data_IF_686795350352
#
_entry.id   IF_686795350352
#
_cell.length_a   1.000
_cell.length_b   1.000
_cell.length_c   1.000
_cell.angle_alpha   90.00
_cell.angle_beta   90.00
_cell.angle_gamma   90.00
#
_symmetry.space_group_name_H-M   'P 1'
#
loop_
_entity.id
_entity.type
_entity.pdbx_description
1 polymer ?
#
# COMPACT_ATOMS: atom_id res chain seq x y z
N UNK A 1 -20.92 9.39 25.10
CA UNK A 1 -20.65 9.99 24.41
C UNK A 1 -19.81 9.36 24.20
N UNK A 2 -19.67 9.01 23.83
CA UNK A 2 -18.73 9.35 23.70
C UNK A 2 -17.60 9.40 22.43
N UNK A 3 -17.34 9.89 23.12
CA UNK A 3 -16.67 11.10 22.02
C UNK A 3 -15.57 10.29 21.67
N UNK A 4 -14.91 9.18 22.00
CA UNK A 4 -14.08 8.83 20.85
C UNK A 4 -14.62 8.84 19.67
N UNK A 5 -14.60 9.59 19.28
CA UNK A 5 -14.42 9.53 18.16
C UNK A 5 -13.34 8.27 17.52
N UNK A 6 -14.39 6.74 17.34
CA UNK A 6 -13.89 5.92 16.52
C UNK A 6 -13.77 6.93 14.99
N UNK A 7 -12.60 7.12 14.16
CA UNK A 7 -12.29 7.06 12.95
C UNK A 7 -13.93 6.72 12.05
N UNK A 8 -14.66 7.69 11.46
CA UNK A 8 -15.37 7.35 10.70
C UNK A 8 -15.28 6.42 9.55
N UNK A 9 -15.78 5.21 9.83
CA UNK A 9 -15.57 4.17 8.51
C UNK A 9 -15.66 4.69 7.06
N UNK A 10 -16.39 5.91 6.88
CA UNK A 10 -16.52 6.31 5.73
C UNK A 10 -15.24 7.38 5.45
N UNK A 11 -14.41 8.14 6.59
CA UNK A 11 -13.42 8.36 6.07
C UNK A 11 -12.25 7.43 6.29
N UNK A 12 -12.28 6.23 7.16
CA UNK A 12 -11.56 5.14 6.37
C UNK A 12 -11.42 4.65 5.05
N UNK A 13 -12.24 4.72 4.51
CA UNK A 13 -12.85 4.29 3.04
C UNK A 13 -11.74 4.68 2.31
N UNK A 14 -12.40 6.58 2.60
CA UNK A 14 -11.72 7.09 1.56
C UNK A 14 -10.47 7.29 1.68
N UNK A 15 -9.50 7.36 2.83
CA UNK A 15 -7.97 6.89 3.00
C UNK A 15 -7.83 5.87 2.09
N UNK A 16 -8.51 4.65 1.95
CA UNK A 16 -7.64 3.56 1.59
C UNK A 16 -8.40 3.26 -0.24
N UNK A 17 -9.30 4.22 -0.64
CA UNK A 17 -9.74 4.10 -1.97
C UNK A 17 -8.70 5.16 -2.78
N UNK A 18 -8.81 6.05 -1.91
CA UNK A 18 -7.92 7.34 -2.43
C UNK A 18 -6.00 6.71 -2.42
N UNK A 19 -5.90 5.83 -1.68
CA UNK A 19 -4.06 4.89 -2.07
C UNK A 19 -4.30 4.06 -3.26
N UNK A 20 -5.71 3.51 -3.47
CA UNK A 20 -5.57 2.34 -4.51
C UNK A 20 -5.64 3.17 -5.73
N UNK A 21 -6.38 4.49 -5.69
CA UNK A 21 -6.54 5.35 -6.85
C UNK A 21 -4.88 6.07 -7.43
N UNK A 22 -4.11 6.49 -6.44
CA UNK A 22 -2.83 6.87 -6.22
C UNK A 22 -1.80 6.00 -6.83
N UNK A 23 -2.03 4.74 -6.47
CA UNK A 23 -1.22 3.57 -6.76
C UNK A 23 -1.27 3.44 -8.33
N UNK A 24 -3.06 3.35 -8.92
CA UNK A 24 -2.98 2.80 -9.91
C UNK A 24 -2.77 3.90 -11.02
N UNK A 25 -2.90 5.08 -10.78
CA UNK A 25 -2.43 6.19 -11.58
C UNK A 25 -1.23 6.64 -11.34
N UNK A 26 -0.25 5.89 -10.79
CA UNK A 26 1.53 6.50 -10.49
C UNK A 26 1.33 7.79 -10.04
N UNK A 27 0.57 7.75 -8.98
CA UNK A 27 0.63 9.43 -8.27
C UNK A 27 1.31 9.47 -7.22
N UNK A 28 2.45 9.74 -7.38
CA UNK A 28 3.10 9.48 -5.75
C UNK A 28 2.92 10.59 -4.43
N UNK A 29 2.62 12.29 -5.23
CA UNK A 29 1.87 13.13 -4.59
C UNK A 29 1.17 12.91 -3.83
N UNK A 30 -0.06 12.48 -4.53
CA UNK A 30 -1.30 11.81 -4.13
C UNK A 30 -1.30 10.66 -3.12
N UNK A 31 -0.28 9.60 -2.98
CA UNK A 31 0.36 8.72 -2.28
C UNK A 31 0.15 9.25 -0.88
N UNK A 32 1.58 10.19 -1.12
CA UNK A 32 1.63 11.06 0.25
C UNK A 32 1.00 11.91 0.90
N UNK A 33 0.02 12.51 -0.06
CA UNK A 33 -0.66 13.72 0.27
C UNK A 33 -1.53 12.88 1.37
N UNK A 34 -1.97 11.62 1.92
CA UNK A 34 -2.77 11.56 3.09
C UNK A 34 -1.93 10.99 4.38
N UNK A 35 -0.55 11.20 4.17
CA UNK A 35 0.33 10.90 5.11
C UNK A 35 1.11 11.64 5.81
N UNK A 36 0.98 11.36 7.10
CA UNK A 36 1.54 12.89 8.11
C UNK A 36 3.09 12.72 7.58
N UNK A 37 3.56 13.81 8.92
CA UNK A 37 5.42 14.26 8.01
C UNK A 37 6.05 12.85 8.86
N UNK A 38 5.70 12.12 9.79
CA UNK A 38 6.20 11.54 10.61
C UNK A 38 5.85 9.85 10.12
N UNK A 39 5.55 9.64 8.90
CA UNK A 39 4.48 8.45 9.21
C UNK A 39 5.54 7.31 8.76
N UNK A 40 5.25 6.24 8.96
CA UNK A 40 6.14 4.88 8.63
C UNK A 40 5.62 4.05 7.77
N UNK A 41 6.65 3.43 7.07
CA UNK A 41 6.09 2.45 5.79
C UNK A 41 6.79 1.00 6.19
N UNK A 42 5.69 0.34 6.35
CA UNK A 42 6.70 -1.34 6.92
C UNK A 42 6.38 -1.91 5.72
N UNK A 43 7.25 -2.43 4.40
CA UNK A 43 6.90 -3.18 3.76
C UNK A 43 7.61 -4.11 3.92
N UNK A 44 6.39 -5.37 5.06
CA UNK A 44 7.13 -6.77 5.26
C UNK A 44 7.61 -7.44 4.14
N UNK A 45 9.27 -7.93 4.84
CA UNK A 45 10.11 -8.83 4.18
C UNK A 45 11.02 -8.07 2.80
N UNK A 46 11.11 -6.72 2.88
CA UNK A 46 11.45 -5.86 2.21
C UNK A 46 12.91 -5.72 3.48
N UNK A 47 14.41 -6.12 2.59
CA UNK A 47 15.35 -5.37 3.22
C UNK A 47 15.93 -4.27 4.14
N UNK A 48 15.73 -2.97 3.28
CA UNK A 48 15.76 -1.70 4.37
C UNK A 48 14.20 -1.54 4.39
N UNK A 49 13.87 -1.67 5.64
CA UNK A 49 12.32 -1.54 6.13
C UNK A 49 12.45 -1.82 7.80
N UNK A 50 11.68 -0.70 8.28
CA UNK A 50 10.95 0.26 7.65
C UNK A 50 11.21 1.17 7.61
N UNK A 51 10.80 2.34 6.43
CA UNK A 51 11.23 3.64 6.53
C UNK A 51 10.50 4.57 7.46
N UNK A 52 11.13 5.61 7.37
CA UNK A 52 10.39 6.37 8.63
C UNK A 52 10.44 8.06 7.20
N UNK A 53 9.28 8.45 7.71
CA UNK A 53 9.43 9.95 7.45
C UNK A 53 9.10 10.02 5.81
N UNK A 54 8.31 11.38 5.62
CA UNK A 54 7.73 11.35 4.03
C UNK A 54 8.41 11.49 3.06
N UNK A 55 9.79 11.56 3.17
CA UNK A 55 10.80 12.11 2.27
C UNK A 55 11.32 10.48 1.77
N UNK A 56 11.56 9.91 2.60
CA UNK A 56 11.82 8.08 2.89
C UNK A 56 10.97 7.31 1.87
N UNK A 57 9.44 7.90 2.30
CA UNK A 57 8.33 7.12 1.72
C UNK A 57 7.73 7.29 0.40
N UNK A 58 7.86 8.70 0.31
CA UNK A 58 8.42 9.04 -1.62
C UNK A 58 9.04 8.84 -2.22
N UNK A 59 10.48 8.38 -1.64
CA UNK A 59 11.52 7.81 -2.57
C UNK A 59 11.27 5.97 -2.92
N UNK A 60 10.75 5.49 -1.75
CA UNK A 60 10.30 4.17 -2.01
C UNK A 60 9.15 3.79 -3.03
N UNK A 61 8.32 4.85 -3.23
CA UNK A 61 7.03 4.42 -3.96
C UNK A 61 7.52 5.08 -5.55
N UNK A 62 8.00 5.88 -5.46
CA UNK A 62 8.83 5.96 -6.74
C UNK A 62 9.65 4.54 -7.07
N UNK A 63 10.42 3.98 -6.71
CA UNK A 63 11.03 2.98 -6.86
C UNK A 63 9.92 2.14 -7.41
N UNK A 64 8.81 1.97 -6.68
CA UNK A 64 7.94 0.81 -6.82
C UNK A 64 7.48 0.51 -7.69
N UNK A 65 6.96 2.26 -8.29
CA UNK A 65 5.75 2.41 -9.02
C UNK A 65 6.62 2.53 -10.56
N UNK A 66 8.21 2.80 -10.17
CA UNK A 66 8.99 2.71 -11.61
C UNK A 66 9.06 1.23 -11.81
N UNK A 67 8.59 0.22 -11.13
CA UNK A 67 8.63 -1.40 -11.25
C UNK A 67 7.63 -1.96 -11.88
N UNK A 68 6.51 -0.98 -11.73
CA UNK A 68 5.17 -2.38 -12.07
C UNK A 68 4.38 -1.06 -13.04
N UNK A 69 3.34 -1.77 -13.46
CA UNK A 69 2.84 -1.40 -14.18
C UNK A 69 1.23 -2.09 -13.69
N UNK A 70 0.23 -0.61 -12.34
CA UNK A 70 -0.78 -1.60 -11.90
C UNK A 70 -1.89 -1.05 -12.99
N UNK A 71 -2.95 -2.53 -12.71
CA UNK A 71 -4.01 -2.67 -14.15
C UNK A 71 -5.53 -2.75 -13.13
N UNK A 72 -5.36 -3.75 -11.92
CA UNK A 72 -6.13 -3.72 -11.26
C UNK A 72 -6.37 -4.37 -9.46
N UNK A 73 -7.44 -3.72 -9.15
CA UNK A 73 -7.21 -4.48 -7.46
C UNK A 73 -9.58 -5.00 -7.40
N UNK A 74 -8.88 -6.03 -7.01
CA UNK A 74 -10.05 -6.61 -6.62
C UNK A 74 -10.36 -6.99 -5.27
N UNK A 75 -11.36 -6.56 -4.68
CA UNK A 75 -11.50 -6.26 -2.78
C UNK A 75 -11.52 -7.78 -2.72
N UNK A 76 -11.01 -8.23 -1.88
CA UNK A 76 -11.86 -8.92 -0.66
C UNK A 76 -12.56 -9.02 0.21
N UNK A 77 -11.70 -8.12 1.23
CA UNK A 77 -12.54 -7.84 2.48
C UNK A 77 -11.39 -6.83 2.81
N UNK A 78 -12.59 -5.92 3.89
CA UNK A 78 -12.17 -4.85 4.67
C UNK A 78 -12.61 -5.02 6.07
N UNK A 79 -12.07 -4.83 7.33
CA UNK A 79 -11.97 -4.31 8.39
C UNK A 79 -11.72 -3.35 9.15
N UNK A 80 -12.43 -2.95 10.37
CA UNK A 80 -11.95 -1.45 10.42
C UNK A 80 -12.25 -1.89 12.05
N UNK A 81 -10.91 -0.88 12.65
CA UNK A 81 -10.74 -0.24 14.05
C UNK A 81 -11.20 0.74 14.08
N UNK A 82 -10.95 1.73 15.76
CA UNK A 82 -11.61 2.77 15.86
C UNK A 82 -10.24 3.51 15.50
N UNK A 83 -9.28 3.21 14.80
CA UNK A 83 -8.32 4.48 14.82
C UNK A 83 -7.53 3.29 13.24
N UNK A 84 -7.82 2.65 12.51
CA UNK A 84 -6.92 1.66 11.57
C UNK A 84 -7.93 1.23 10.79
N UNK A 85 -7.81 0.59 9.38
CA UNK A 85 -8.53 0.01 8.42
C UNK A 85 -6.89 -1.23 7.64
N UNK A 86 -8.04 -2.43 8.27
CA UNK A 86 -6.84 -3.50 7.65
C UNK A 86 -8.03 -3.60 5.82
N UNK A 87 -6.82 -3.64 4.72
CA UNK A 87 -7.98 -3.84 3.41
C UNK A 87 -7.00 -5.09 2.88
N UNK A 88 -7.67 -6.42 2.32
CA UNK A 88 -7.73 -6.93 1.72
C UNK A 88 -7.68 -7.46 0.34
N UNK A 89 -6.65 -6.86 -0.68
CA UNK A 89 -7.20 -7.09 -2.20
C UNK A 89 -6.17 -8.10 -3.09
N UNK A 90 -6.61 -8.20 -4.13
CA UNK A 90 -6.14 -8.73 -5.46
C UNK A 90 -5.39 -7.64 -6.10
N UNK A 91 -4.33 -7.70 -6.02
CA UNK A 91 -2.87 -6.88 -6.92
C UNK A 91 -3.22 -7.63 -8.40
N UNK A 92 -3.13 -6.87 -9.44
CA UNK A 92 -3.01 -7.44 -10.45
C UNK A 92 -2.50 -6.30 -11.09
N UNK A 93 -1.15 -6.84 -12.06
CA UNK A 93 -0.71 -5.64 -12.80
C UNK A 93 0.52 -6.43 -13.60
N UNK A 94 2.00 -5.63 -14.35
CA UNK A 94 2.88 -6.41 -14.76
C UNK A 94 4.45 -5.51 -13.96
N UNK A 95 5.36 -6.87 -13.46
CA UNK A 95 6.59 -6.49 -12.95
C UNK A 95 7.33 -5.79 -14.44
N UNK A 96 7.41 -4.75 -14.77
CA UNK A 96 8.62 -4.45 -15.65
C UNK A 96 9.64 -4.06 -15.37
N UNK A 97 10.25 -3.79 -13.80
CA UNK A 97 11.54 -3.98 -13.87
C UNK A 97 11.76 -4.78 -12.84
N UNK A 98 12.74 -4.28 -11.44
CA UNK A 98 12.77 -5.51 -10.14
C UNK A 98 12.11 -5.08 -9.14
N UNK A 99 11.72 -5.48 -8.66
CA UNK A 99 10.64 -5.44 -7.43
C UNK A 99 10.79 -6.83 -6.40
N UNK A 100 10.30 -6.63 -5.19
CA UNK A 100 10.90 -7.48 -4.22
C UNK A 100 11.96 -8.93 -4.29
N UNK A 101 12.94 -7.85 -4.49
CA UNK A 101 14.25 -9.04 -5.24
C UNK A 101 14.02 -9.88 -6.08
N UNK A 102 12.92 -9.66 -6.97
CA UNK A 102 12.80 -10.32 -8.25
C UNK A 102 12.43 -9.45 -9.24
N UNK A 103 13.25 -10.15 -10.61
CA UNK A 103 12.82 -9.35 -11.75
C UNK A 103 11.87 -9.97 -12.72
N UNK A 104 10.89 -8.63 -12.97
CA UNK A 104 10.09 -8.93 -13.51
C UNK A 104 9.55 -9.49 -14.77
N UNK A 105 10.61 -8.94 -16.11
CA UNK A 105 10.61 -9.34 -17.35
C UNK A 105 8.81 -8.89 -17.72
N UNK A 106 8.98 -7.88 -17.65
CA UNK A 106 7.44 -7.16 -18.22
C UNK A 106 6.17 -8.23 -17.62
N UNK A 107 6.31 -9.51 -17.11
CA UNK A 107 5.22 -10.58 -17.23
C UNK A 107 4.25 -10.03 -16.21
N UNK A 108 3.09 -10.44 -16.17
CA UNK A 108 1.77 -9.94 -15.59
C UNK A 108 1.63 -10.93 -14.50
N UNK A 109 1.21 -10.39 -13.03
CA UNK A 109 1.80 -11.27 -11.90
C UNK A 109 -0.18 -11.06 -11.49
N UNK A 110 -0.46 -11.60 -10.70
CA UNK A 110 -1.36 -11.30 -9.80
C UNK A 110 -0.97 -11.96 -8.15
N UNK A 111 -1.25 -11.17 -7.28
CA UNK A 111 -1.31 -11.44 -5.58
C UNK A 111 -2.03 -11.02 -4.49
N UNK A 112 -2.14 -11.95 -3.62
CA UNK A 112 -2.92 -11.22 -2.81
C UNK A 112 -1.92 -10.33 -2.12
N UNK A 113 -2.70 -9.29 -1.57
CA UNK A 113 -1.84 -7.98 -0.80
C UNK A 113 -2.88 -7.80 0.40
N UNK A 114 -2.25 -7.38 1.16
CA UNK A 114 -3.26 -6.96 2.99
C UNK A 114 -2.34 -5.66 3.33
N UNK A 115 -3.32 -4.50 3.31
CA UNK A 115 -2.95 -2.86 3.59
C UNK A 115 -3.45 -3.15 5.35
N UNK A 116 -2.31 -2.49 6.20
CA UNK A 116 -3.16 -1.98 7.39
C UNK A 116 -2.45 -0.82 7.71
N UNK A 117 -3.39 0.38 7.34
CA UNK A 117 -3.55 1.66 7.15
C UNK A 117 -3.80 2.39 8.96
N UNK A 118 -3.14 2.53 9.56
CA UNK A 118 -3.30 3.01 10.72
C UNK A 118 -3.46 4.88 10.91
N UNK A 119 -4.34 5.61 11.37
CA UNK A 119 -4.92 6.61 11.06
C UNK A 119 -4.96 7.69 12.44
N UNK A 120 -4.18 8.92 12.33
CA UNK A 120 -4.25 9.47 13.88
C UNK A 120 -4.64 11.16 13.08
N UNK A 121 -5.59 12.02 13.52
CA UNK A 121 -5.83 13.08 12.92
C UNK A 121 -6.44 13.36 11.13
N UNK A 122 -7.00 12.27 10.89
CA UNK A 122 -7.40 12.29 9.25
C UNK A 122 -6.28 11.62 8.51
N UNK A 123 -5.22 11.49 8.94
CA UNK A 123 -3.73 11.04 8.58
C UNK A 123 -3.03 10.02 8.69
N UNK A 124 -2.87 9.15 7.92
CA UNK A 124 -1.66 8.03 7.75
C UNK A 124 -0.54 7.99 8.49
N UNK A 125 -0.86 7.11 9.41
CA UNK A 125 0.52 7.36 10.48
C UNK A 125 1.48 6.09 10.35
N UNK A 126 0.60 4.94 10.03
CA UNK A 126 1.61 4.24 9.23
C UNK A 126 1.21 3.14 8.56
N UNK A 127 2.03 2.72 7.24
CA UNK A 127 1.07 1.74 6.35
C UNK A 127 2.34 0.15 6.56
N UNK A 128 1.16 -0.38 6.74
CA UNK A 128 1.91 -1.70 6.67
C UNK A 128 1.62 -2.79 5.33
N UNK A 129 2.32 -3.18 4.87
CA UNK A 129 1.81 -3.93 3.77
C UNK A 129 2.52 -5.26 3.38
N UNK A 130 1.24 -6.44 3.45
CA UNK A 130 2.19 -7.14 3.26
C UNK A 130 1.51 -8.17 1.65
N UNK A 131 2.44 -8.51 1.22
CA UNK A 131 2.50 -8.95 0.10
C UNK A 131 2.40 -10.58 -0.45
N UNK A 132 1.70 -11.36 -1.12
CA UNK A 132 1.84 -12.35 -1.29
C UNK A 132 3.17 -13.14 -2.20
N UNK A 133 4.76 -12.65 -2.00
CA UNK A 133 6.30 -12.62 -2.36
C UNK A 133 6.12 -14.02 -3.18
N UNK A 134 5.44 -15.23 -1.85
CA UNK A 134 6.04 -16.70 -2.85
C UNK A 134 5.18 -16.63 -3.97
N UNK A 135 3.78 -16.26 -4.18
CA UNK A 135 3.52 -16.43 -5.18
C UNK A 135 4.18 -15.59 -6.31
N UNK A 136 4.23 -14.81 -6.00
CA UNK A 136 4.92 -13.81 -7.32
C UNK A 136 5.94 -14.70 -7.93
N UNK A 137 6.94 -15.14 -7.03
CA UNK A 137 7.96 -16.01 -7.18
C UNK A 137 7.72 -17.22 -8.11
N UNK A 138 6.49 -18.00 -7.68
CA UNK A 138 6.07 -19.06 -8.61
C UNK A 138 5.68 -18.19 -10.25
N UNK A 139 5.13 -17.36 -10.11
CA UNK A 139 4.33 -16.88 -11.52
C UNK A 139 5.47 -16.38 -12.43
N UNK A 140 6.60 -15.79 -11.99
CA UNK A 140 7.45 -15.15 -12.60
C UNK A 140 8.93 -16.64 -12.92
N UNK A 141 8.45 -17.29 -12.36
CA UNK A 141 9.50 -18.49 -12.78
C UNK A 141 10.78 -19.04 -11.90
#
# INVERSE_FOLDING_TARGET
MDSFQDTDHAELDRLVEGQLRAEHDGDVEAIVGSMAQAVVHDLVGSIDNPVHGLAAVRRRYHDVLAATVHERDVPVRRLYGPDFVLDEHIWSGRLIGRAFDLDGHGRRISHRAVWLLEVRDGRIVRETVWNDIESIRRQLG
#
